data_IF_728548410495
#
_entry.id   IF_728548410495
#
_cell.length_a   1.000
_cell.length_b   1.000
_cell.length_c   1.000
_cell.angle_alpha   90.00
_cell.angle_beta   90.00
_cell.angle_gamma   90.00
#
_symmetry.space_group_name_H-M   'P 1'
#
loop_
_entity.id
_entity.type
_entity.pdbx_description
1 polymer ?
#
# COMPACT_ATOMS: atom_id res chain seq x y z
N UNK A 1 -35.23 -42.03 23.83
CA UNK A 1 -33.79 -42.62 24.10
C UNK A 1 -33.18 -43.53 22.94
N UNK A 2 -32.33 -42.25 22.55
CA UNK A 2 -32.10 -42.79 21.02
C UNK A 2 -30.08 -43.15 21.22
N UNK A 3 -30.00 -44.24 21.13
CA UNK A 3 -28.33 -44.54 21.30
C UNK A 3 -27.86 -44.20 19.99
N UNK A 4 -26.71 -43.25 20.37
CA UNK A 4 -25.67 -42.94 19.22
C UNK A 4 -24.60 -43.93 19.05
N UNK A 5 -24.81 -44.73 18.02
CA UNK A 5 -23.02 -45.69 18.10
C UNK A 5 -22.42 -44.83 17.18
N UNK A 6 -21.15 -44.74 18.04
CA UNK A 6 -19.56 -44.40 17.43
C UNK A 6 -18.90 -45.26 16.37
N UNK A 7 -18.82 -44.80 15.57
CA UNK A 7 -18.29 -45.57 14.27
C UNK A 7 -16.30 -44.95 14.54
N UNK A 8 -15.63 -46.25 14.53
CA UNK A 8 -14.76 -45.71 14.57
C UNK A 8 -13.93 -45.82 13.02
N UNK A 9 -13.40 -44.85 12.71
CA UNK A 9 -12.51 -44.31 11.14
C UNK A 9 -11.26 -45.54 11.63
N UNK A 10 -10.94 -46.25 11.58
CA UNK A 10 -9.37 -47.17 10.99
C UNK A 10 -8.43 -46.08 10.04
N UNK A 11 -7.34 -45.00 10.29
CA UNK A 11 -6.41 -44.24 10.16
C UNK A 11 -5.44 -45.40 9.40
N UNK A 12 -5.55 -46.07 7.84
CA UNK A 12 -4.46 -46.09 7.50
C UNK A 12 -2.76 -45.15 7.42
N UNK A 13 -2.07 -45.66 8.15
CA UNK A 13 -0.15 -44.60 7.87
C UNK A 13 -0.09 -45.50 6.44
N UNK A 14 -0.34 -44.49 5.79
CA UNK A 14 0.48 -44.67 4.61
C UNK A 14 1.72 -43.90 4.55
N UNK A 15 2.92 -45.33 4.43
CA UNK A 15 4.17 -44.96 4.40
C UNK A 15 4.80 -43.72 3.35
N UNK A 16 5.72 -42.99 3.91
CA UNK A 16 6.28 -41.41 3.44
C UNK A 16 6.94 -42.17 2.16
N UNK A 17 6.35 -41.78 0.99
CA UNK A 17 7.39 -42.03 -0.05
C UNK A 17 8.27 -40.86 0.01
N UNK A 18 9.90 -40.94 0.38
CA UNK A 18 10.90 -40.17 -0.30
C UNK A 18 10.60 -39.09 -1.46
N UNK A 19 10.98 -38.03 -1.31
CA UNK A 19 10.93 -36.95 -2.85
C UNK A 19 12.09 -38.20 -3.76
N UNK A 20 11.37 -38.63 -5.01
CA UNK A 20 12.43 -38.78 -6.49
C UNK A 20 13.49 -38.00 -6.85
N UNK A 21 13.72 -37.57 -6.46
CA UNK A 21 14.84 -36.37 -6.65
C UNK A 21 15.51 -36.97 -8.21
N UNK A 22 15.07 -36.47 -9.32
CA UNK A 22 15.62 -36.66 -10.58
C UNK A 22 16.65 -35.84 -10.93
N UNK A 23 17.51 -36.61 -10.94
CA UNK A 23 18.97 -36.12 -11.48
C UNK A 23 19.08 -35.47 -12.47
N UNK A 24 18.05 -34.89 -13.48
CA UNK A 24 18.24 -34.30 -14.55
C UNK A 24 17.75 -32.44 -14.71
N UNK A 25 18.41 -32.53 -13.48
CA UNK A 25 18.23 -30.34 -13.34
C UNK A 25 19.73 -29.79 -13.28
N UNK A 26 20.68 -30.55 -13.32
CA UNK A 26 21.99 -29.74 -12.42
C UNK A 26 22.41 -29.13 -13.66
N UNK A 27 22.20 -28.82 -14.85
CA UNK A 27 23.24 -27.92 -16.01
C UNK A 27 22.13 -27.04 -16.71
N UNK A 28 20.97 -26.80 -16.02
CA UNK A 28 20.03 -25.98 -17.14
C UNK A 28 20.57 -24.64 -16.32
N UNK A 29 21.44 -23.78 -17.20
CA UNK A 29 21.61 -22.21 -16.91
C UNK A 29 20.26 -21.13 -16.53
N UNK A 30 20.11 -20.97 -15.72
CA UNK A 30 19.19 -20.15 -14.74
C UNK A 30 18.54 -19.13 -16.05
N UNK A 31 17.06 -18.65 -15.94
CA UNK A 31 16.85 -17.45 -16.99
C UNK A 31 17.48 -16.55 -16.70
N UNK A 32 18.15 -15.33 -17.85
CA UNK A 32 18.53 -14.09 -17.02
C UNK A 32 17.71 -13.17 -16.87
N UNK A 33 16.38 -13.72 -16.37
CA UNK A 33 14.84 -13.01 -15.87
C UNK A 33 15.11 -13.19 -14.10
N UNK A 34 15.10 -14.84 -13.67
CA UNK A 34 15.45 -15.21 -12.73
C UNK A 34 16.68 -14.71 -12.34
N UNK A 35 17.63 -14.72 -12.69
CA UNK A 35 19.15 -14.21 -12.56
C UNK A 35 18.90 -13.08 -12.00
N UNK A 36 18.29 -12.02 -12.58
CA UNK A 36 18.26 -10.80 -12.19
C UNK A 36 17.07 -10.33 -11.01
N UNK A 37 16.00 -11.35 -10.78
CA UNK A 37 15.42 -11.72 -9.73
C UNK A 37 16.23 -11.67 -8.62
N UNK A 38 16.81 -12.87 -8.35
CA UNK A 38 18.11 -13.64 -7.20
C UNK A 38 18.53 -12.29 -7.01
N UNK A 39 19.49 -11.38 -8.20
CA UNK A 39 20.29 -10.74 -7.86
C UNK A 39 19.93 -9.30 -7.15
N UNK A 40 18.96 -9.09 -7.04
CA UNK A 40 17.77 -7.93 -6.51
C UNK A 40 17.50 -8.09 -5.25
N UNK A 41 16.83 -9.25 -4.71
CA UNK A 41 16.36 -9.96 -4.04
C UNK A 41 17.50 -9.88 -2.71
N UNK A 42 18.36 -10.72 -3.48
CA UNK A 42 19.38 -11.00 -2.53
C UNK A 42 20.42 -9.42 -1.76
N UNK A 43 20.23 -8.40 -2.69
CA UNK A 43 20.50 -7.21 -2.79
C UNK A 43 20.29 -6.21 -1.79
N UNK A 44 18.68 -6.56 -2.43
CA UNK A 44 17.64 -5.54 -1.24
C UNK A 44 17.34 -6.16 0.17
N UNK A 45 17.96 -7.27 0.52
CA UNK A 45 17.31 -8.43 1.46
C UNK A 45 15.90 -7.62 2.40
N UNK A 46 16.13 -7.36 3.25
CA UNK A 46 14.82 -7.01 3.69
C UNK A 46 14.76 -5.63 3.41
N UNK A 47 15.42 -4.49 3.12
CA UNK A 47 15.64 -3.32 3.33
C UNK A 47 14.35 -2.85 1.93
N UNK A 48 13.50 -2.07 2.93
CA UNK A 48 12.40 -1.15 1.45
C UNK A 48 12.85 0.03 1.01
N UNK A 49 12.51 0.75 -0.20
CA UNK A 49 12.99 2.01 -0.67
C UNK A 49 13.52 3.16 0.30
N UNK A 50 12.04 2.82 1.57
CA UNK A 50 11.69 4.00 2.44
C UNK A 50 12.83 3.80 3.35
N UNK A 51 14.16 3.16 3.43
CA UNK A 51 14.74 2.67 4.64
C UNK A 51 16.27 3.40 4.07
N UNK A 52 16.97 4.17 5.15
CA UNK A 52 18.30 4.24 4.90
C UNK A 52 19.09 3.27 4.21
N UNK A 53 19.33 2.11 4.74
CA UNK A 53 19.99 1.13 4.71
C UNK A 53 20.30 0.83 3.34
N UNK A 54 18.52 1.04 2.66
CA UNK A 54 18.66 0.37 1.11
C UNK A 54 19.64 0.46 0.18
N UNK A 55 20.52 -0.14 -0.80
CA UNK A 55 21.06 -0.27 -1.64
C UNK A 55 21.25 -0.12 -2.99
N UNK A 56 20.59 1.54 -2.99
CA UNK A 56 20.12 2.21 -4.52
C UNK A 56 21.08 1.47 -5.69
N UNK A 57 22.28 1.94 -5.23
CA UNK A 57 23.38 1.99 -6.76
C UNK A 57 23.81 0.60 -6.83
N UNK A 58 23.52 -0.22 -5.86
CA UNK A 58 23.89 -1.99 -6.51
C UNK A 58 22.58 -2.61 -6.55
N UNK A 59 21.53 -2.05 -6.55
CA UNK A 59 20.32 -2.65 -7.38
C UNK A 59 19.85 -2.21 -8.34
N UNK A 60 20.40 -0.90 -9.05
CA UNK A 60 20.25 -0.57 -10.51
C UNK A 60 21.06 -1.23 -11.43
N UNK A 61 22.51 -1.71 -10.50
CA UNK A 61 23.39 -2.26 -11.24
C UNK A 61 23.14 -3.72 -11.85
N UNK A 62 22.54 -3.98 -11.23
CA UNK A 62 21.98 -5.66 -11.81
C UNK A 62 20.64 -5.19 -13.20
N UNK A 63 19.96 -4.24 -13.16
CA UNK A 63 19.06 -3.53 -14.41
C UNK A 63 20.08 -3.43 -15.32
N UNK A 64 21.46 -2.72 -15.39
CA UNK A 64 22.21 -2.23 -16.29
C UNK A 64 22.74 -3.57 -16.98
N UNK A 65 23.25 -4.49 -16.31
CA UNK A 65 24.11 -6.05 -16.48
C UNK A 65 23.03 -6.44 -17.30
N UNK A 66 21.83 -6.63 -16.93
CA UNK A 66 20.81 -7.48 -17.43
C UNK A 66 20.39 -6.22 -18.73
N UNK A 67 20.20 -5.62 -19.10
CA UNK A 67 19.76 -4.92 -20.23
C UNK A 67 20.90 -4.76 -21.28
N UNK A 68 22.51 -4.27 -20.73
CA UNK A 68 23.60 -4.92 -21.45
C UNK A 68 23.97 -6.06 -22.17
N UNK A 69 22.89 -7.00 -21.52
CA UNK A 69 23.29 -9.01 -21.85
C UNK A 69 22.28 -9.41 -23.18
N UNK A 70 21.39 -8.09 -23.75
CA UNK A 70 20.28 -7.83 -24.52
C UNK A 70 20.88 -7.55 -25.54
N UNK A 71 21.81 -6.75 -25.68
CA UNK A 71 22.71 -5.85 -26.68
C UNK A 71 22.04 -4.62 -27.02
N UNK A 72 21.35 -4.54 -28.58
CA UNK A 72 21.25 -2.83 -29.03
C UNK A 72 19.64 -3.11 -29.19
N UNK A 73 18.71 -3.27 -27.76
CA UNK A 73 17.47 -2.48 -28.06
C UNK A 73 16.90 -0.98 -27.75
N UNK A 74 15.82 -1.08 -28.11
CA UNK A 74 15.11 0.20 -28.10
C UNK A 74 14.62 0.48 -27.01
N UNK A 75 14.04 1.95 -26.40
CA UNK A 75 13.82 2.28 -25.25
C UNK A 75 12.26 1.57 -25.14
N UNK A 76 11.36 1.72 -26.39
CA UNK A 76 10.29 0.65 -26.22
C UNK A 76 10.62 -0.70 -25.59
N UNK A 77 11.28 -1.02 -26.50
CA UNK A 77 11.66 -2.68 -26.09
C UNK A 77 12.09 -2.75 -24.44
N UNK A 78 12.94 -2.11 -24.14
CA UNK A 78 13.32 -1.81 -23.12
C UNK A 78 12.19 -1.89 -21.51
N UNK A 79 11.28 -0.68 -21.73
CA UNK A 79 10.29 -0.47 -21.36
C UNK A 79 9.38 -1.75 -21.18
N UNK A 80 9.20 -2.51 -22.01
CA UNK A 80 8.53 -3.64 -22.26
C UNK A 80 9.04 -4.66 -21.56
N UNK A 81 10.20 -5.25 -21.63
CA UNK A 81 10.72 -6.04 -20.62
C UNK A 81 10.80 -5.64 -19.12
N UNK A 82 11.28 -4.73 -18.97
CA UNK A 82 11.05 -4.40 -17.64
C UNK A 82 9.69 -3.99 -16.71
N UNK A 83 8.90 -3.57 -17.24
CA UNK A 83 7.77 -4.07 -16.81
C UNK A 83 7.41 -5.22 -16.29
N UNK A 84 7.39 -5.92 -17.64
CA UNK A 84 7.14 -7.59 -17.39
C UNK A 84 8.22 -8.25 -16.31
N UNK A 85 9.40 -7.69 -16.46
CA UNK A 85 9.93 -8.02 -14.58
C UNK A 85 9.52 -7.40 -13.39
N UNK A 86 8.86 -6.14 -13.21
CA UNK A 86 8.17 -5.41 -12.57
C UNK A 86 7.58 -6.38 -11.66
N UNK A 87 6.27 -6.87 -12.83
CA UNK A 87 5.55 -7.41 -12.92
C UNK A 87 5.20 -8.55 -12.26
N UNK A 88 6.14 -9.34 -12.45
CA UNK A 88 6.80 -11.20 -12.04
C UNK A 88 7.97 -11.22 -10.87
N UNK A 89 7.65 -9.39 -10.37
CA UNK A 89 8.67 -9.82 -9.05
C UNK A 89 7.31 -9.86 -7.72
N UNK A 90 7.92 -10.29 -6.80
CA UNK A 90 6.75 -10.63 -5.42
C UNK A 90 7.35 -9.20 -4.96
N UNK A 91 8.09 -8.50 -4.55
CA UNK A 91 8.24 -6.98 -4.18
C UNK A 91 8.61 -6.11 -5.32
N UNK A 92 7.39 -5.86 -5.80
CA UNK A 92 7.43 -5.01 -6.60
C UNK A 92 8.26 -3.17 -6.31
N UNK A 93 7.94 -3.03 -5.71
CA UNK A 93 9.00 -1.61 -5.19
C UNK A 93 10.08 -1.94 -4.87
N UNK A 94 10.62 -2.54 -4.98
CA UNK A 94 12.02 -3.35 -5.19
C UNK A 94 12.71 -3.32 -6.56
N UNK A 95 11.92 -3.80 -7.34
CA UNK A 95 11.76 -4.20 -9.09
C UNK A 95 11.76 -2.58 -9.07
N UNK A 96 10.85 -2.20 -8.68
CA UNK A 96 11.01 -0.89 -9.51
C UNK A 96 12.24 0.25 -8.98
N UNK A 97 12.32 0.41 -7.74
CA UNK A 97 13.89 0.87 -7.72
C UNK A 97 15.18 0.39 -8.22
N UNK A 98 15.24 -0.93 -8.86
CA UNK A 98 16.28 -1.32 -9.90
C UNK A 98 15.75 -0.77 -11.34
N UNK A 99 14.51 -0.77 -11.46
CA UNK A 99 14.30 -0.26 -13.46
C UNK A 99 14.02 1.12 -13.46
N UNK A 100 13.47 2.02 -12.66
CA UNK A 100 12.88 3.07 -12.89
C UNK A 100 14.16 3.75 -13.74
N UNK A 101 15.19 3.91 -13.41
CA UNK A 101 16.26 4.54 -13.74
C UNK A 101 16.23 4.47 -15.70
N UNK A 102 16.22 3.05 -16.02
CA UNK A 102 16.27 2.72 -17.46
C UNK A 102 14.84 3.37 -17.95
N UNK A 103 13.78 3.08 -17.56
CA UNK A 103 12.56 2.60 -17.55
C UNK A 103 12.01 4.62 -18.57
N UNK A 104 11.35 4.95 -19.46
CA UNK A 104 10.62 6.00 -19.64
C UNK A 104 9.65 6.11 -18.62
N UNK A 105 10.13 7.67 -18.19
CA UNK A 105 9.07 8.32 -17.28
C UNK A 105 7.26 8.20 -17.80
N UNK A 106 7.05 8.02 -18.90
CA UNK A 106 5.75 7.59 -18.76
C UNK A 106 5.35 5.81 -18.73
N UNK A 107 6.48 5.22 -19.09
CA UNK A 107 6.30 3.47 -18.88
C UNK A 107 6.18 3.97 -17.26
N UNK A 108 7.26 4.54 -16.43
CA UNK A 108 7.03 4.12 -15.24
C UNK A 108 5.73 4.29 -14.72
N UNK A 109 5.50 5.66 -14.83
CA UNK A 109 3.78 6.20 -14.53
C UNK A 109 2.85 5.12 -14.83
N UNK A 110 2.83 4.62 -15.81
CA UNK A 110 1.60 3.95 -16.71
C UNK A 110 1.57 2.95 -15.90
N UNK A 111 2.91 1.89 -15.09
CA UNK A 111 2.79 1.07 -13.92
C UNK A 111 2.51 1.57 -13.38
N UNK A 112 2.53 2.68 -12.55
CA UNK A 112 2.17 2.96 -11.05
C UNK A 112 0.82 3.06 -10.88
N UNK A 113 0.34 3.83 -11.95
CA UNK A 113 -1.09 3.92 -12.38
C UNK A 113 -2.27 2.48 -12.31
N UNK A 114 -1.30 0.99 -13.15
CA UNK A 114 -2.18 -0.31 -12.79
C UNK A 114 -1.90 -0.59 -11.43
N UNK A 115 -0.71 -0.18 -11.19
CA UNK A 115 -0.29 -0.73 -9.66
C UNK A 115 -1.15 -0.30 -8.87
N UNK A 116 -2.06 0.63 -8.88
CA UNK A 116 -3.20 1.26 -7.97
C UNK A 116 -4.20 0.34 -7.32
N UNK A 117 -3.57 -0.94 -7.75
CA UNK A 117 -4.22 -2.36 -7.16
C UNK A 117 -4.84 -2.12 -5.48
N UNK A 118 -4.77 -1.52 -4.82
CA UNK A 118 -4.88 -0.93 -3.40
C UNK A 118 -6.34 -1.54 -2.77
N UNK A 119 -6.12 -2.89 -2.35
CA UNK A 119 -7.59 -3.31 -2.20
C UNK A 119 -8.64 -2.39 -1.44
N UNK A 120 -9.76 -1.85 -2.38
CA UNK A 120 -10.42 -1.20 -1.71
C UNK A 120 -10.75 -1.12 -0.44
N UNK A 121 -11.29 -2.50 0.08
CA UNK A 121 -11.55 -2.90 1.87
C UNK A 121 -10.67 -2.89 2.57
N UNK A 122 -9.57 -3.65 2.60
CA UNK A 122 -8.73 -3.75 3.06
C UNK A 122 -7.41 -2.87 2.96
N UNK A 123 -7.24 -2.36 1.98
CA UNK A 123 -5.97 -1.63 1.50
C UNK A 123 -5.10 -2.48 1.63
N UNK A 124 -5.13 -3.74 1.24
CA UNK A 124 -3.76 -4.38 1.03
C UNK A 124 -3.41 -4.27 -0.37
N UNK A 125 -2.01 -4.02 0.20
CA UNK A 125 -1.22 -3.37 -1.31
C UNK A 125 -0.79 -1.89 -1.09
N UNK A 126 -1.61 -0.78 0.01
CA UNK A 126 -1.06 0.32 0.48
C UNK A 126 0.60 0.29 0.54
N UNK A 127 1.33 0.32 1.14
CA UNK A 127 2.41 0.21 1.33
C UNK A 127 3.09 -0.01 0.57
N UNK A 128 2.95 -1.03 -0.35
CA UNK A 128 3.78 -1.25 -1.42
C UNK A 128 4.00 -0.24 -2.59
N UNK A 129 2.24 0.10 -2.51
CA UNK A 129 2.02 1.44 -3.49
C UNK A 129 2.95 2.76 -3.39
N UNK A 130 3.06 3.18 -1.72
CA UNK A 130 3.60 4.22 -0.96
C UNK A 130 5.57 3.71 -1.76
N UNK A 131 5.71 2.53 -0.98
CA UNK A 131 7.18 2.32 -1.25
C UNK A 131 7.46 2.09 -2.98
N UNK A 132 6.53 2.30 -4.31
CA UNK A 132 6.84 2.58 -5.00
C UNK A 132 6.78 3.71 -5.93
N UNK A 133 6.07 4.57 -5.49
CA UNK A 133 5.81 6.16 -5.41
C UNK A 133 7.81 6.85 -5.13
N UNK A 134 7.95 6.31 -3.63
CA UNK A 134 9.16 6.46 -3.46
C UNK A 134 10.76 5.81 -3.99
N UNK A 135 10.33 4.87 -4.80
CA UNK A 135 10.98 4.06 -5.62
C UNK A 135 11.37 5.16 -7.13
N UNK A 136 10.54 4.49 -7.56
CA UNK A 136 10.34 6.06 -9.24
C UNK A 136 10.47 7.17 -9.24
N UNK A 137 9.92 8.17 -8.27
CA UNK A 137 10.83 9.55 -7.43
C UNK A 137 12.20 9.53 -7.33
N UNK A 138 12.78 8.88 -6.55
CA UNK A 138 13.88 8.71 -6.20
C UNK A 138 15.27 8.05 -7.87
N UNK A 139 14.81 7.65 -8.49
CA UNK A 139 15.25 7.23 -9.73
C UNK A 139 14.64 7.48 -11.54
N UNK A 140 13.37 8.06 -10.92
CA UNK A 140 12.93 8.47 -12.32
C UNK A 140 12.35 10.26 -11.88
N UNK A 141 12.91 11.03 -11.25
CA UNK A 141 11.95 12.40 -10.48
C UNK A 141 10.90 13.18 -11.71
N UNK A 142 10.99 12.54 -12.99
CA UNK A 142 10.47 13.43 -14.09
C UNK A 142 8.85 12.16 -14.15
N UNK A 143 8.30 11.20 -13.51
CA UNK A 143 7.56 10.37 -13.38
C UNK A 143 7.05 10.74 -12.30
N UNK A 144 7.64 10.82 -11.04
CA UNK A 144 6.88 10.93 -9.62
C UNK A 144 7.49 12.08 -9.20
N UNK A 145 6.63 13.46 -8.83
CA UNK A 145 6.14 14.56 -8.38
C UNK A 145 7.08 14.40 -6.69
N UNK A 146 8.37 15.40 -6.57
CA UNK A 146 8.73 15.71 -5.04
C UNK A 146 7.40 15.47 -3.86
N UNK A 147 6.20 16.28 -4.48
CA UNK A 147 5.06 16.04 -3.44
C UNK A 147 4.41 14.56 -3.17
N UNK A 148 4.24 14.29 -3.88
CA UNK A 148 3.72 12.97 -4.28
C UNK A 148 4.74 12.38 -3.68
N UNK A 149 6.47 12.12 -3.67
CA UNK A 149 7.12 11.43 -2.81
C UNK A 149 6.70 11.34 -1.23
N UNK A 150 7.14 13.06 -1.11
CA UNK A 150 6.93 13.34 0.13
C UNK A 150 5.47 13.07 0.82
N UNK A 151 4.23 12.72 0.47
CA UNK A 151 3.07 12.30 0.61
C UNK A 151 3.23 10.63 0.91
N UNK A 152 4.08 10.02 0.23
CA UNK A 152 3.88 8.83 0.23
C UNK A 152 4.91 8.28 1.86
N UNK A 153 6.37 9.20 1.83
CA UNK A 153 7.04 8.66 2.61
C UNK A 153 6.38 9.01 4.18
N UNK A 154 5.42 10.21 4.06
CA UNK A 154 5.05 10.83 5.74
C UNK A 154 3.43 9.83 5.58
N UNK A 155 3.12 9.00 4.74
CA UNK A 155 1.80 8.43 4.72
C UNK A 155 2.18 6.80 5.52
N UNK A 156 3.56 6.49 4.76
CA UNK A 156 3.99 4.99 5.24
C UNK A 156 3.30 4.71 6.41
N UNK A 157 3.92 5.44 7.99
CA UNK A 157 3.62 5.05 8.83
C UNK A 157 1.92 4.53 9.56
N UNK A 158 0.91 4.98 8.42
CA UNK A 158 -0.35 4.86 8.73
C UNK A 158 -1.05 3.84 7.29
N UNK A 159 0.26 3.04 6.57
CA UNK A 159 -0.51 2.10 5.86
C UNK A 159 -0.35 0.56 6.46
N UNK A 160 -1.62 0.78 6.96
CA UNK A 160 -2.07 -0.35 7.65
C UNK A 160 -2.73 -1.22 6.28
N UNK A 161 -3.50 -2.64 6.98
CA UNK A 161 -3.88 -3.58 6.58
C UNK A 161 -4.98 -4.47 7.33
N UNK A 162 -6.08 -4.31 6.79
CA UNK A 162 -7.46 -4.66 7.41
C UNK A 162 -8.68 -3.92 7.78
N UNK A 163 -9.37 -4.12 8.74
CA UNK A 163 -10.58 -3.43 9.15
C UNK A 163 -10.69 -2.05 9.56
N UNK A 164 -9.74 -1.48 9.86
CA UNK A 164 -8.97 -0.51 10.62
C UNK A 164 -7.88 0.56 9.32
N UNK A 165 -8.02 0.17 8.39
CA UNK A 165 -6.90 0.66 7.54
C UNK A 165 -7.40 1.57 7.32
N UNK A 166 -8.71 1.94 6.73
CA UNK A 166 -9.27 3.35 5.88
C UNK A 166 -9.08 4.28 7.03
N UNK A 167 -9.30 3.91 8.37
CA UNK A 167 -9.13 5.10 9.31
C UNK A 167 -7.72 5.16 9.50
N UNK A 168 -6.90 4.56 9.61
CA UNK A 168 -5.66 5.39 9.88
C UNK A 168 -4.95 5.79 8.73
N UNK A 169 -5.13 5.46 7.56
CA UNK A 169 -5.14 6.69 6.11
C UNK A 169 -5.80 7.57 6.35
N UNK A 170 -7.04 8.04 6.41
CA UNK A 170 -6.95 9.11 6.51
C UNK A 170 -6.96 10.13 8.19
N UNK A 171 -6.93 9.64 8.78
CA UNK A 171 -5.65 10.05 9.59
C UNK A 171 -4.46 10.59 9.53
N UNK A 172 -3.17 9.30 8.69
CA UNK A 172 -2.64 10.46 8.10
C UNK A 172 -2.41 11.52 7.26
N UNK A 173 -3.84 11.22 6.29
CA UNK A 173 -4.03 12.27 4.91
C UNK A 173 -4.44 13.70 5.72
N UNK A 174 -5.43 13.56 7.07
CA UNK A 174 -5.49 14.69 7.93
C UNK A 174 -3.88 15.44 8.36
N UNK A 175 -3.34 14.51 9.17
CA UNK A 175 -1.93 14.75 9.50
C UNK A 175 -1.09 15.73 8.20
N UNK A 176 -1.39 15.16 6.57
CA UNK A 176 -0.52 15.85 5.43
C UNK A 176 -1.40 17.08 5.21
N UNK A 177 -2.33 17.14 5.13
CA UNK A 177 -3.26 18.39 4.49
C UNK A 177 -2.50 19.46 6.05
N UNK A 178 -2.40 19.10 7.15
CA UNK A 178 -1.89 20.17 8.30
C UNK A 178 -0.57 20.29 7.88
N UNK A 179 0.39 19.50 7.82
CA UNK A 179 1.57 19.76 7.41
C UNK A 179 2.34 20.46 6.46
N UNK A 180 1.63 20.15 5.45
CA UNK A 180 2.15 20.54 3.62
C UNK A 180 0.68 21.05 3.12
N UNK A 181 1.44 22.34 2.60
CA UNK A 181 1.07 23.22 1.73
C UNK A 181 0.33 22.59 0.40
N UNK A 182 -0.92 22.15 0.83
CA UNK A 182 -1.66 21.25 -0.37
C UNK A 182 -2.70 22.41 -1.66
N UNK A 183 -2.30 22.98 -2.23
CA UNK A 183 -3.82 24.01 -2.54
C UNK A 183 -5.21 22.89 -2.37
N UNK A 184 -5.08 22.21 -3.00
CA UNK A 184 -5.99 21.25 -4.17
C UNK A 184 -6.01 19.88 -3.88
N UNK A 185 -6.69 18.65 -3.79
CA UNK A 185 -6.25 17.30 -4.16
C UNK A 185 -5.91 17.05 -5.65
N UNK A 186 -6.45 17.79 -6.93
CA UNK A 186 -6.41 17.74 -7.80
C UNK A 186 -4.61 17.75 -8.22
N UNK A 187 -3.51 18.24 -7.86
CA UNK A 187 -2.41 17.97 -7.83
C UNK A 187 -1.96 16.84 -7.09
N UNK A 188 -2.52 16.12 -6.62
CA UNK A 188 -1.81 14.53 -6.04
C UNK A 188 -3.57 13.45 -6.52
N UNK A 189 -3.90 13.11 -7.97
CA UNK A 189 -5.33 12.38 -8.19
C UNK A 189 -5.54 11.31 -8.07
N UNK A 190 -4.03 10.71 -7.39
CA UNK A 190 -4.00 9.16 -7.25
C UNK A 190 -4.26 8.99 -5.96
N UNK A 191 -3.81 9.93 -5.19
CA UNK A 191 -4.00 9.84 -3.76
C UNK A 191 -5.24 10.43 -3.63
N UNK A 192 -6.04 11.12 -4.29
CA UNK A 192 -7.89 12.27 -4.14
C UNK A 192 -8.68 10.62 -4.19
N UNK A 193 -7.65 9.59 -5.25
CA UNK A 193 -9.01 8.33 -5.46
C UNK A 193 -8.91 7.78 -4.44
N UNK A 194 -7.48 7.60 -4.02
CA UNK A 194 -7.58 6.94 -2.74
C UNK A 194 -8.27 7.26 -1.30
N UNK A 195 -8.64 8.52 -0.83
CA UNK A 195 -8.77 9.31 0.01
C UNK A 195 -10.03 8.86 -0.57
N UNK A 196 -10.79 9.37 -1.30
CA UNK A 196 -12.42 9.20 -1.87
C UNK A 196 -12.84 7.64 -1.64
N UNK A 197 -11.91 6.73 -1.75
CA UNK A 197 -11.99 5.15 -1.27
C UNK A 197 -12.06 4.95 0.17
N UNK A 198 -11.48 5.48 0.83
CA UNK A 198 -11.35 4.92 2.44
C UNK A 198 -12.25 6.22 3.11
N UNK A 199 -12.79 7.11 2.55
CA UNK A 199 -14.27 8.10 3.36
C UNK A 199 -15.05 6.97 3.35
N UNK A 200 -15.72 6.11 1.60
CA UNK A 200 -16.46 5.52 1.90
C UNK A 200 -16.22 4.53 2.46
N UNK A 201 -15.29 3.86 2.39
CA UNK A 201 -14.98 2.62 3.17
C UNK A 201 -15.33 2.65 4.79
N UNK A 202 -15.12 3.59 4.96
CA UNK A 202 -14.56 3.89 6.47
C UNK A 202 -16.22 4.76 6.89
N UNK A 203 -16.87 5.25 6.19
CA UNK A 203 -18.45 6.15 6.61
C UNK A 203 -19.26 4.54 6.49
N UNK A 204 -19.20 3.33 5.38
CA UNK A 204 -20.05 2.83 5.41
C UNK A 204 -19.63 1.28 6.75
N UNK A 205 -18.09 1.07 7.40
CA UNK A 205 -17.61 0.65 8.30
C UNK A 205 -18.54 1.05 9.69
N UNK A 206 -18.92 2.44 9.42
CA UNK A 206 -19.11 3.12 11.17
C UNK A 206 -20.79 2.83 10.99
N UNK A 207 -21.56 3.10 9.64
CA UNK A 207 -22.92 2.40 9.62
C UNK A 207 -23.68 0.93 9.89
N UNK A 208 -22.07 0.34 9.62
CA UNK A 208 -21.95 -1.23 10.07
C UNK A 208 -21.98 -1.40 11.27
N UNK A 209 -21.16 -0.57 12.18
CA UNK A 209 -21.29 -0.72 13.61
C UNK A 209 -22.38 -0.19 14.27
N UNK A 210 -23.13 1.15 13.80
CA UNK A 210 -24.04 1.25 14.20
C UNK A 210 -25.29 1.04 14.34
N UNK A 211 -25.30 -0.02 13.13
CA UNK A 211 -26.62 -1.32 13.22
C UNK A 211 -26.51 -2.08 13.56
N UNK A 212 -24.94 -2.67 13.92
CA UNK A 212 -24.80 -3.82 15.35
C UNK A 212 -25.02 -3.29 16.47
N UNK A 213 -24.99 -2.44 16.65
CA UNK A 213 -25.18 -1.52 17.94
C UNK A 213 -23.77 -1.92 18.98
N UNK A 214 -22.41 -1.77 17.95
CA UNK A 214 -21.33 -2.21 18.40
C UNK A 214 -20.73 -0.44 18.82
N UNK A 215 -21.18 -0.16 19.66
CA UNK A 215 -20.74 1.20 20.10
C UNK A 215 -19.52 2.05 20.70
N UNK A 216 -19.04 0.79 21.23
CA UNK A 216 -17.57 0.55 22.09
C UNK A 216 -16.70 1.08 21.16
N UNK A 217 -16.54 -0.13 19.86
CA UNK A 217 -16.06 -0.43 18.53
C UNK A 217 -15.88 0.99 17.82
N UNK A 218 -17.24 1.66 17.32
CA UNK A 218 -17.61 2.92 16.36
C UNK A 218 -16.46 4.20 17.43
N UNK A 219 -16.85 4.12 19.18
CA UNK A 219 -16.07 4.86 19.63
C UNK A 219 -14.62 5.01 19.60
N UNK A 220 -13.86 3.67 19.59
CA UNK A 220 -12.84 3.60 19.53
C UNK A 220 -11.87 4.34 18.21
N UNK A 221 -12.90 3.97 16.85
CA UNK A 221 -12.80 4.11 15.77
C UNK A 221 -12.55 5.94 15.37
N UNK A 222 -13.70 6.35 15.85
CA UNK A 222 -13.89 8.11 15.38
C UNK A 222 -13.15 8.44 16.77
N UNK A 223 -11.82 8.29 17.41
CA UNK A 223 -11.57 8.95 18.60
C UNK A 223 -10.45 9.76 17.37
N UNK A 224 -9.57 9.36 16.51
CA UNK A 224 -8.86 10.42 15.60
C UNK A 224 -10.10 11.78 15.42
N UNK A 225 -10.80 11.14 14.91
CA UNK A 225 -12.11 12.71 14.69
C UNK A 225 -12.18 13.16 15.61
N UNK A 226 -12.09 13.33 16.83
CA UNK A 226 -12.43 14.22 17.79
C UNK A 226 -11.19 14.88 18.06
N UNK A 227 -10.18 14.21 17.66
CA UNK A 227 -8.80 15.04 17.96
C UNK A 227 -8.74 16.03 16.77
N UNK A 228 -9.25 16.12 15.70
CA UNK A 228 -9.23 16.19 14.02
C UNK A 228 -10.21 17.80 14.76
N UNK A 229 -11.92 17.86 14.90
CA UNK A 229 -12.26 18.83 15.18
C UNK A 229 -11.62 19.48 16.21
N UNK A 230 -11.16 19.25 17.20
CA UNK A 230 -10.34 19.99 18.24
C UNK A 230 -9.12 20.65 17.41
N UNK A 231 -8.79 20.32 16.76
CA UNK A 231 -7.30 20.91 16.65
C UNK A 231 -7.93 21.80 15.22
N UNK A 232 -9.29 22.51 14.73
CA UNK A 232 -9.26 22.82 13.54
C UNK A 232 -9.32 24.33 14.04
N UNK A 233 -8.69 24.79 13.23
CA UNK A 233 -7.79 26.09 13.10
C UNK A 233 -8.79 26.95 13.23
N UNK A 234 -9.28 28.47 13.81
CA UNK A 234 -10.47 29.30 13.89
C UNK A 234 -10.38 30.17 12.09
N UNK A 235 -9.59 30.11 11.65
CA UNK A 235 -9.64 30.47 9.96
C UNK A 235 -8.82 29.62 9.22
N UNK A 236 -9.29 29.48 8.07
CA UNK A 236 -8.45 28.70 6.69
C UNK A 236 -7.49 29.38 6.45
N UNK A 237 -6.26 28.91 6.42
CA UNK A 237 -4.93 29.94 5.84
C UNK A 237 -5.59 29.69 3.86
N UNK A 238 -5.09 31.21 3.72
CA UNK A 238 -5.53 31.25 2.25
C UNK A 238 -4.72 30.50 1.23
N UNK A 239 -5.80 29.64 0.77
CA UNK A 239 -4.79 29.02 -0.43
C UNK A 239 -4.74 27.56 -0.41
N UNK A 240 -4.93 26.61 0.83
CA UNK A 240 -4.53 25.61 1.89
C UNK A 240 -5.71 24.87 2.06
N UNK A 241 -5.61 23.56 1.88
CA UNK A 241 -7.02 22.80 1.30
C UNK A 241 -6.53 21.85 2.89
N UNK A 242 -7.67 22.58 3.59
CA UNK A 242 -7.65 21.48 5.27
C UNK A 242 -8.43 20.65 5.12
N UNK A 243 -8.03 19.63 6.07
CA UNK A 243 -8.76 18.03 6.54
C UNK A 243 -10.18 18.04 6.07
N UNK A 244 -10.73 19.25 7.61
CA UNK A 244 -12.21 19.52 7.63
C UNK A 244 -12.73 19.82 6.04
N UNK A 245 -12.38 20.72 5.02
CA UNK A 245 -12.99 20.71 3.65
C UNK A 245 -13.16 19.84 2.94
N UNK A 246 -12.02 18.57 3.19
CA UNK A 246 -12.14 17.41 2.41
C UNK A 246 -13.05 16.59 3.47
N UNK A 247 -13.31 16.34 4.30
CA UNK A 247 -14.15 15.51 5.47
C UNK A 247 -15.64 16.15 4.70
N UNK A 248 -15.43 17.85 5.08
CA UNK A 248 -17.52 18.17 4.57
C UNK A 248 -17.71 17.95 3.33
N UNK A 249 -17.21 17.33 2.44
CA UNK A 249 -17.05 17.41 1.14
C UNK A 249 -18.09 16.07 1.04
N UNK A 250 -17.00 15.07 1.26
CA UNK A 250 -16.93 13.31 1.00
C UNK A 250 -17.49 12.77 2.26
N UNK A 251 -17.66 13.14 3.41
CA UNK A 251 -18.51 12.77 4.77
C UNK A 251 -18.95 13.38 5.90
N UNK A 252 -20.06 13.70 5.42
CA UNK A 252 -20.70 15.40 5.99
C UNK A 252 -21.20 15.37 7.58
N UNK A 253 -21.09 13.67 7.87
CA UNK A 253 -21.98 13.44 9.23
C UNK A 253 -20.76 13.29 10.04
N UNK A 254 -19.05 13.29 9.50
CA UNK A 254 -18.27 13.35 10.28
C UNK A 254 -18.00 14.20 11.73
N UNK A 255 -18.92 15.14 11.53
CA UNK A 255 -19.30 16.17 12.77
C UNK A 255 -19.79 15.56 14.12
N UNK A 256 -20.57 14.99 13.41
CA UNK A 256 -21.04 14.13 14.40
C UNK A 256 -20.74 13.38 15.51
N UNK A 257 -20.06 12.23 14.68
CA UNK A 257 -19.26 11.50 14.92
C UNK A 257 -18.25 11.82 16.20
N UNK A 258 -17.39 12.94 15.50
CA UNK A 258 -16.33 13.44 16.33
C UNK A 258 -16.58 14.54 17.34
N UNK A 259 -18.21 14.79 17.76
CA UNK A 259 -18.86 15.33 18.77
C UNK A 259 -19.19 13.94 19.63
N UNK A 260 -20.11 13.15 19.08
CA UNK A 260 -20.49 11.68 20.20
C UNK A 260 -19.85 11.65 21.17
N UNK A 261 -20.38 11.16 22.54
CA UNK A 261 -19.81 11.27 23.63
C UNK A 261 -20.85 10.04 24.01
N UNK A 262 -20.29 8.63 23.72
CA UNK A 262 -21.34 7.33 24.13
C UNK A 262 -21.25 7.27 25.85
N UNK A 263 -21.68 7.24 26.64
CA UNK A 263 -21.73 7.09 28.07
C UNK A 263 -21.74 5.31 27.63
N UNK A 264 -20.19 5.01 28.32
CA UNK A 264 -19.45 3.69 28.17
C UNK A 264 -19.60 3.06 29.07
N UNK A 265 -19.47 3.28 30.30
CA UNK A 265 -19.91 2.90 31.88
C UNK A 265 -21.47 2.32 31.57
N UNK A 266 -22.20 2.94 30.91
CA UNK A 266 -23.68 1.92 31.03
C UNK A 266 -23.77 0.60 30.07
N UNK A 267 -22.65 1.12 29.42
CA UNK A 267 -23.26 -0.28 27.92
C UNK A 267 -22.59 -1.66 27.95
N UNK A 268 -21.72 -1.34 29.64
CA UNK A 268 -21.09 -2.76 30.13
C UNK A 268 -21.70 -3.77 30.96
N UNK A 269 -22.63 -3.10 31.09
CA UNK A 269 -23.60 -3.50 32.27
C UNK A 269 -24.80 -4.74 31.66
N UNK A 270 -24.89 -4.44 30.21
CA UNK A 270 -26.20 -5.34 29.56
C UNK A 270 -25.56 -6.42 28.87
#
# INVERSE_FOLDING_TARGET
MRSWRSSRTEVHASEPKLPSWSKKSLFAKPRPSEEWHEQIDFTAGAHRPSEQKFQWSLVKRHTDHYIKKKGKITQAEIDVKLASLIEQHEARDVAIAACAHAMSPKAVRALLNVELNVAPTTFFGLEMYLQSLIAANHCSPTSVTELEAKWARQLLPYADHGANAAGRYLEGVCFMLRTTDTPNMNVLPDFAILVRRALKTYATRLEGMKLRCQWVAAYGVVAWMTTLAQNTPATTPPGSLMPEHLMDVQFPLWRIWANWRPNIERSVQL
#
